data_IF_340589900127
#
_entry.id   IF_340589900127
#
_cell.length_a   1.000
_cell.length_b   1.000
_cell.length_c   1.000
_cell.angle_alpha   90.00
_cell.angle_beta   90.00
_cell.angle_gamma   90.00
#
_symmetry.space_group_name_H-M   'P 1'
#
loop_
_entity.id
_entity.type
_entity.pdbx_description
1 polymer ?
#
# COMPACT_ATOMS: atom_id res chain seq x y z
N UNK A 1 -18.45 44.52 -20.28
CA UNK A 1 -18.36 44.53 -19.06
C UNK A 1 -16.84 43.74 -19.36
N UNK A 2 -15.57 44.07 -18.70
CA UNK A 2 -14.57 43.85 -18.70
C UNK A 2 -14.14 42.60 -18.32
N UNK A 3 -13.95 41.68 -19.39
CA UNK A 3 -13.56 40.25 -19.38
C UNK A 3 -13.01 40.06 -18.22
N UNK A 4 -13.67 38.29 -17.39
CA UNK A 4 -12.70 37.51 -16.65
C UNK A 4 -11.01 37.70 -17.49
N UNK A 5 -10.52 37.71 -16.64
CA UNK A 5 -8.58 37.24 -16.52
C UNK A 5 -8.38 35.81 -16.98
N UNK A 6 -8.16 35.64 -18.04
CA UNK A 6 -7.88 34.17 -18.56
C UNK A 6 -7.13 33.63 -17.12
N UNK A 7 -7.37 32.21 -16.51
CA UNK A 7 -6.41 31.82 -15.95
C UNK A 7 -4.34 31.57 -16.45
N UNK A 8 -4.67 31.54 -17.85
CA UNK A 8 -3.69 31.35 -18.06
C UNK A 8 -1.91 31.99 -18.16
N UNK A 9 -2.41 33.63 -17.45
CA UNK A 9 -1.60 34.51 -17.17
C UNK A 9 -1.18 34.49 -15.32
N UNK A 10 -1.37 33.86 -14.55
CA UNK A 10 -1.00 33.40 -13.25
C UNK A 10 0.50 32.88 -13.51
N UNK A 11 1.74 33.04 -13.59
CA UNK A 11 2.83 32.71 -13.30
C UNK A 11 2.92 32.66 -11.93
N UNK A 12 2.25 31.40 -11.34
CA UNK A 12 2.60 31.08 -10.04
C UNK A 12 4.12 31.09 -9.78
N UNK A 13 4.75 32.04 -9.10
CA UNK A 13 5.82 31.77 -8.67
C UNK A 13 6.20 31.09 -7.17
N UNK A 14 7.24 30.39 -7.66
CA UNK A 14 7.30 29.07 -6.29
C UNK A 14 7.59 30.33 -5.35
N UNK A 15 7.74 29.71 -4.35
CA UNK A 15 7.86 30.29 -2.91
C UNK A 15 9.21 30.29 -2.90
N UNK A 16 10.20 31.71 -2.48
CA UNK A 16 11.35 31.44 -2.12
C UNK A 16 12.04 30.46 -1.30
N UNK A 17 11.59 30.33 -0.47
CA UNK A 17 11.81 29.42 0.67
C UNK A 17 11.53 27.64 -0.11
N UNK A 18 10.68 27.32 -0.66
CA UNK A 18 10.28 26.05 -1.63
C UNK A 18 11.59 25.64 -3.00
N UNK A 19 11.74 27.15 -3.32
CA UNK A 19 12.54 27.10 -4.69
C UNK A 19 13.68 25.53 -4.67
N UNK A 20 14.69 25.74 -3.37
CA UNK A 20 15.37 24.05 -3.07
C UNK A 20 14.67 23.15 -3.11
N UNK A 21 13.82 23.16 -3.28
CA UNK A 21 12.68 21.49 -2.73
C UNK A 21 12.46 21.46 -4.65
N UNK A 22 12.62 22.08 -5.78
CA UNK A 22 12.05 21.79 -6.77
C UNK A 22 13.31 21.95 -7.52
N UNK A 23 14.54 22.47 -7.50
CA UNK A 23 15.47 22.73 -8.21
C UNK A 23 16.32 21.87 -7.89
N UNK A 24 16.59 21.36 -6.98
CA UNK A 24 18.10 20.09 -6.81
C UNK A 24 17.64 19.29 -5.75
N UNK A 25 18.31 18.02 -5.46
CA UNK A 25 18.26 17.19 -4.76
C UNK A 25 19.66 16.23 -4.53
N UNK A 26 20.79 17.14 -3.31
CA UNK A 26 22.08 16.70 -3.85
C UNK A 26 21.67 15.90 -2.80
N UNK A 27 20.92 15.88 -1.81
CA UNK A 27 21.23 14.03 -0.89
C UNK A 27 19.93 13.61 -0.57
N UNK A 28 19.46 12.57 -0.18
CA UNK A 28 18.24 12.38 0.26
C UNK A 28 17.82 12.49 1.11
N UNK A 29 16.47 12.82 1.06
CA UNK A 29 15.27 13.45 1.95
C UNK A 29 14.04 12.56 2.72
N UNK A 30 14.25 12.56 3.97
CA UNK A 30 12.90 12.09 4.55
C UNK A 30 12.03 12.97 4.90
N UNK A 31 10.88 13.39 4.24
CA UNK A 31 10.07 14.22 5.18
C UNK A 31 8.48 13.44 5.62
N UNK A 32 8.94 14.03 6.78
CA UNK A 32 7.31 13.47 7.92
C UNK A 32 6.41 14.56 8.20
N UNK A 33 5.25 14.33 8.12
CA UNK A 33 4.18 15.33 8.24
C UNK A 33 2.55 15.08 8.55
N UNK A 34 2.65 15.64 10.10
CA UNK A 34 1.02 14.95 10.76
C UNK A 34 0.01 15.97 10.19
N UNK A 35 -0.59 14.99 8.95
CA UNK A 35 -1.32 15.30 8.27
C UNK A 35 -3.06 15.23 8.84
N UNK A 36 -3.13 14.62 9.85
CA UNK A 36 -4.19 14.97 10.96
C UNK A 36 -4.11 14.28 12.08
N UNK A 37 -4.13 15.25 13.01
CA UNK A 37 -4.39 14.55 14.41
C UNK A 37 -5.98 13.94 14.28
N UNK A 38 -5.70 12.77 15.13
CA UNK A 38 -6.32 11.88 15.50
C UNK A 38 -5.82 11.06 16.84
N UNK A 39 -7.11 10.71 17.26
CA UNK A 39 -7.33 9.89 18.47
C UNK A 39 -6.90 8.37 18.17
N UNK A 40 -6.72 7.35 18.59
CA UNK A 40 -5.58 7.49 19.02
C UNK A 40 -3.81 7.30 18.32
N UNK A 41 -4.05 7.54 17.12
CA UNK A 41 -3.11 7.35 16.39
C UNK A 41 -3.41 8.63 15.35
N UNK A 42 -2.42 9.37 15.19
CA UNK A 42 -2.60 10.49 14.30
C UNK A 42 -2.03 10.08 12.65
N UNK A 43 -2.77 10.39 12.00
CA UNK A 43 -2.53 10.44 10.33
C UNK A 43 -0.99 11.18 10.22
N UNK A 44 0.29 10.02 9.96
CA UNK A 44 1.32 10.83 9.75
C UNK A 44 1.66 10.13 8.34
N UNK A 45 2.22 11.16 6.97
CA UNK A 45 2.55 10.83 5.78
C UNK A 45 4.21 11.02 6.14
N UNK A 46 4.29 9.54 5.33
CA UNK A 46 6.24 9.68 5.02
C UNK A 46 6.74 9.39 3.56
N UNK A 47 7.47 10.47 3.57
CA UNK A 47 8.01 10.36 1.84
C UNK A 47 9.56 10.72 1.98
N UNK A 48 10.27 9.35 1.67
CA UNK A 48 11.41 9.32 1.32
C UNK A 48 11.61 9.46 0.20
N UNK A 49 12.94 10.85 -0.95
CA UNK A 49 12.61 11.28 -1.95
C UNK A 49 14.60 11.14 -2.27
N UNK A 50 14.78 10.70 -3.33
CA UNK A 50 16.15 10.78 -3.53
C UNK A 50 16.56 11.10 -5.17
N UNK A 51 17.48 11.65 -5.49
CA UNK A 51 17.77 11.83 -7.01
C UNK A 51 16.73 10.72 -7.72
N UNK A 52 17.28 9.45 -7.47
CA UNK A 52 16.47 7.97 -8.36
C UNK A 52 14.79 7.88 -7.95
N UNK A 53 14.54 7.99 -6.60
CA UNK A 53 13.65 7.71 -6.17
C UNK A 53 12.38 8.63 -5.42
N UNK A 54 11.30 8.73 -5.35
CA UNK A 54 10.32 9.28 -4.52
C UNK A 54 9.70 7.88 -3.93
N UNK A 55 9.34 7.79 -2.58
CA UNK A 55 8.67 6.83 -2.39
C UNK A 55 7.73 7.26 -0.76
N UNK A 56 6.42 6.82 -1.10
CA UNK A 56 5.43 8.07 -0.43
C UNK A 56 4.42 6.77 0.77
N UNK A 57 4.12 7.11 1.93
CA UNK A 57 3.52 5.91 2.45
C UNK A 57 2.85 6.91 3.90
N UNK A 58 1.75 6.80 3.61
CA UNK A 58 0.73 6.75 5.20
C UNK A 58 0.50 5.76 6.64
N UNK A 59 0.78 5.93 7.77
CA UNK A 59 1.04 5.28 8.73
C UNK A 59 -0.39 4.24 8.91
N UNK A 60 -1.35 4.85 8.69
CA UNK A 60 -2.65 3.89 8.27
C UNK A 60 -4.35 5.17 8.02
N UNK A 61 -4.41 3.74 6.92
CA UNK A 61 -5.90 4.74 6.04
C UNK A 61 -6.45 3.35 5.28
N UNK A 62 -7.58 3.92 5.51
CA UNK A 62 -8.64 2.81 4.32
C UNK A 62 -8.06 2.57 2.53
N UNK A 63 -7.87 1.78 2.14
CA UNK A 63 -7.60 1.36 0.65
C UNK A 63 -8.15 1.49 -0.81
N UNK A 64 -8.99 2.93 -0.23
CA UNK A 64 -9.70 3.57 -1.35
C UNK A 64 -8.93 3.82 -2.28
N UNK A 65 -9.44 3.93 -3.31
CA UNK A 65 -8.71 3.97 -5.02
C UNK A 65 -7.96 5.56 -4.96
N UNK A 66 -8.40 6.71 -4.39
CA UNK A 66 -7.58 8.10 -4.59
C UNK A 66 -7.07 8.11 -3.48
N UNK A 67 -6.83 7.05 -2.49
CA UNK A 67 -6.16 7.32 -1.38
C UNK A 67 -4.42 7.25 -1.94
N UNK A 68 -4.05 6.10 -2.85
CA UNK A 68 -3.25 5.77 -2.73
C UNK A 68 -1.81 5.91 -1.61
N UNK A 69 -2.32 4.73 -0.89
CA UNK A 69 -1.39 5.09 0.48
C UNK A 69 -0.21 4.74 0.32
N UNK A 70 0.81 3.61 -0.59
CA UNK A 70 1.87 3.37 -0.64
C UNK A 70 1.95 3.47 -2.19
N UNK A 71 2.99 4.23 -2.71
CA UNK A 71 3.25 4.70 -3.98
C UNK A 71 4.96 4.95 -3.96
N UNK A 72 5.32 3.98 -5.08
CA UNK A 72 6.60 4.79 -5.34
C UNK A 72 7.07 4.98 -7.01
N UNK A 73 7.49 6.03 -6.95
CA UNK A 73 7.89 6.84 -8.58
C UNK A 73 9.40 6.50 -8.72
N UNK A 74 9.97 6.09 -10.08
CA UNK A 74 11.01 5.98 -10.47
C UNK A 74 11.50 6.18 -11.60
N UNK A 75 12.25 6.38 -12.27
CA UNK A 75 12.81 6.91 -13.62
C UNK A 75 12.65 8.57 -13.77
N UNK A 76 12.55 8.78 -15.32
CA UNK A 76 12.78 10.32 -15.63
C UNK A 76 11.05 10.57 -16.31
N UNK A 77 10.67 11.74 -16.53
CA UNK A 77 9.65 12.28 -17.03
C UNK A 77 8.98 11.54 -18.11
N UNK A 78 9.94 11.18 -18.97
CA UNK A 78 9.73 10.82 -20.28
C UNK A 78 9.12 9.12 -20.31
N UNK A 79 9.91 8.47 -19.19
CA UNK A 79 9.28 6.86 -19.12
C UNK A 79 9.13 6.88 -17.17
N UNK A 80 8.39 7.25 -16.65
CA UNK A 80 8.13 7.20 -15.47
C UNK A 80 7.63 5.85 -15.10
N UNK A 81 8.42 5.07 -13.83
CA UNK A 81 7.73 3.98 -13.54
C UNK A 81 6.99 4.05 -11.90
N UNK A 82 6.28 2.85 -11.47
CA UNK A 82 5.47 3.17 -10.38
C UNK A 82 5.49 1.85 -9.89
N UNK A 83 5.36 1.78 -8.53
CA UNK A 83 5.31 0.61 -7.42
C UNK A 83 3.90 0.95 -6.47
N UNK A 84 3.34 0.58 -6.82
CA UNK A 84 1.69 0.84 -5.86
C UNK A 84 1.22 -0.40 -5.04
N UNK A 85 0.71 -0.04 -3.55
CA UNK A 85 -0.17 -1.05 -2.97
C UNK A 85 -1.31 -1.08 -2.74
N UNK A 86 -2.93 -2.00 -3.57
CA UNK A 86 -3.77 -2.26 -3.37
C UNK A 86 -4.56 -3.48 -2.94
N UNK A 87 -5.87 -3.39 -2.80
CA UNK A 87 -6.50 -4.17 -2.33
C UNK A 87 -7.85 -4.58 -3.31
N UNK A 88 -7.40 -5.56 -4.07
CA UNK A 88 -7.91 -5.86 -5.41
C UNK A 88 -9.75 -6.96 -5.21
N UNK A 89 -10.22 -6.20 -5.39
CA UNK A 89 -11.93 -6.82 -5.88
C UNK A 89 -12.48 -6.83 -6.85
N UNK A 90 -12.71 -7.65 -7.42
CA UNK A 90 -13.50 -8.06 -9.18
C UNK A 90 -12.95 -6.76 -9.92
N UNK A 91 -11.66 -7.01 -9.81
CA UNK A 91 -10.37 -5.47 -10.63
C UNK A 91 -11.02 -3.85 -10.65
N UNK A 92 -11.51 -4.20 -9.00
CA UNK A 92 -11.37 -2.71 -8.25
C UNK A 92 -10.93 -2.62 -7.08
N UNK A 93 -10.72 -1.50 -6.27
CA UNK A 93 -9.96 -1.24 -4.97
C UNK A 93 -11.37 -1.56 -4.01
N UNK A 94 -11.10 -2.38 -2.98
CA UNK A 94 -11.82 -2.79 -2.17
C UNK A 94 -11.45 -1.71 -1.38
N UNK A 95 -12.22 -0.70 -0.71
CA UNK A 95 -12.14 0.63 0.24
C UNK A 95 -12.22 0.15 2.03
N UNK A 96 -12.75 -1.63 2.41
CA UNK A 96 -12.88 -1.98 3.46
C UNK A 96 -11.64 -2.32 4.28
N UNK A 97 -10.05 -2.30 3.29
CA UNK A 97 -8.76 -2.57 3.42
C UNK A 97 -8.46 -1.33 4.12
N UNK A 98 -7.82 -1.96 5.60
CA UNK A 98 -7.39 -0.97 6.41
C UNK A 98 -5.96 -1.26 6.22
N UNK A 99 -5.24 -0.66 5.97
CA UNK A 99 -3.52 -0.53 5.86
C UNK A 99 -2.98 0.03 7.32
N UNK A 100 -1.84 -0.22 7.73
CA UNK A 100 -0.92 -0.19 9.02
C UNK A 100 0.30 0.07 8.20
N UNK A 101 1.12 0.93 8.67
CA UNK A 101 2.65 0.98 7.95
C UNK A 101 2.95 1.33 9.05
N UNK A 102 4.79 1.24 9.00
CA UNK A 102 5.91 2.05 9.42
C UNK A 102 6.82 2.17 8.44
N UNK A 103 7.42 3.01 7.96
CA UNK A 103 8.63 3.65 6.92
C UNK A 103 9.86 4.27 7.54
N UNK A 104 10.59 3.32 7.18
CA UNK A 104 12.46 4.21 7.40
C UNK A 104 13.14 4.14 6.08
N UNK A 105 13.36 5.89 5.51
CA UNK A 105 13.81 5.86 3.86
C UNK A 105 12.88 4.85 3.44
N UNK A 106 14.12 4.17 2.19
CA UNK A 106 13.37 3.30 1.03
C UNK A 106 12.52 1.58 1.54
N UNK A 107 12.40 1.72 3.20
CA UNK A 107 11.74 0.47 3.67
C UNK A 107 10.23 0.84 4.09
N UNK A 108 9.33 -0.30 4.07
CA UNK A 108 8.34 0.12 4.67
C UNK A 108 7.70 -1.53 5.06
N UNK A 109 7.79 -1.48 6.14
CA UNK A 109 7.15 -2.80 6.74
C UNK A 109 5.50 -2.23 7.02
N UNK A 110 4.65 -2.98 6.87
CA UNK A 110 3.30 -3.24 6.44
C UNK A 110 2.61 -3.97 6.74
N UNK A 111 0.84 -4.11 7.06
CA UNK A 111 -0.14 -4.81 7.07
C UNK A 111 -1.59 -3.94 6.63
N UNK A 112 -2.21 -5.63 5.91
CA UNK A 112 -3.58 -5.07 5.64
C UNK A 112 -4.54 -5.53 6.25
N UNK A 113 -5.20 -5.10 7.28
CA UNK A 113 -6.93 -6.06 7.68
C UNK A 113 -8.51 -5.41 6.95
N UNK A 114 -9.07 -5.87 7.70
CA UNK A 114 -9.99 -5.13 7.66
C UNK A 114 -11.10 -4.78 8.04
N UNK A 115 -11.72 -3.78 7.61
CA UNK A 115 -12.94 -2.67 8.31
C UNK A 115 -14.18 -3.71 8.61
N UNK A 116 -15.28 -3.60 9.70
CA UNK A 116 -16.38 -4.21 8.86
C UNK A 116 -17.07 -2.89 8.57
N UNK A 117 -16.57 -1.37 9.04
CA UNK A 117 -17.77 -0.52 8.93
C UNK A 117 -17.58 0.24 7.64
N UNK A 118 -16.47 -0.26 6.80
CA UNK A 118 -15.78 0.68 5.45
C UNK A 118 -16.68 0.12 4.36
N UNK A 119 -16.61 0.39 2.86
CA UNK A 119 -17.20 0.52 1.98
C UNK A 119 -16.89 -0.71 0.47
N UNK A 120 -17.69 -0.89 0.03
CA UNK A 120 -16.91 -1.41 -1.49
C UNK A 120 -15.90 -0.73 -2.37
N UNK A 121 -16.35 -0.04 -3.17
CA UNK A 121 -15.64 0.96 -3.95
C UNK A 121 -15.68 2.27 -3.50
N UNK A 122 -16.48 2.93 -2.47
CA UNK A 122 -16.36 3.99 -2.12
C UNK A 122 -16.49 3.82 -0.91
N UNK A 123 -15.99 4.51 0.38
CA UNK A 123 -15.84 4.54 1.80
C UNK A 123 -17.60 5.00 2.40
N UNK A 124 -18.69 6.08 1.63
CA UNK A 124 -19.42 5.97 2.53
C UNK A 124 -20.38 6.12 1.38
N UNK A 125 -20.31 5.88 0.37
CA UNK A 125 -21.65 6.14 -1.37
C UNK A 125 -21.90 4.50 -1.39
N UNK A 126 -21.24 3.74 -1.06
CA UNK A 126 -20.99 2.23 -1.15
C UNK A 126 -21.17 1.56 0.17
N UNK A 127 -21.70 1.57 1.21
CA UNK A 127 -20.70 0.92 2.12
C UNK A 127 -21.42 -0.35 2.34
N UNK A 128 -20.85 -1.30 2.90
CA UNK A 128 -21.21 -2.72 3.29
C UNK A 128 -22.08 -2.92 4.41
N UNK A 129 -23.17 -3.68 3.61
CA UNK A 129 -24.30 -3.78 4.61
C UNK A 129 -24.00 -4.91 5.74
N UNK A 130 -23.68 -4.96 7.11
CA UNK A 130 -22.93 -5.76 7.48
C UNK A 130 -21.85 -6.59 7.81
N UNK A 131 -21.00 -5.64 7.06
CA UNK A 131 -19.46 -5.50 6.46
C UNK A 131 -19.38 -6.82 5.45
N UNK A 132 -20.75 -7.06 4.38
CA UNK A 132 -20.59 -8.16 3.59
C UNK A 132 -20.33 -7.76 2.21
N UNK A 133 -19.80 -8.60 1.54
CA UNK A 133 -19.48 -8.04 0.13
C UNK A 133 -19.52 -9.84 -0.90
N UNK A 134 -19.93 -9.80 -1.88
CA UNK A 134 -19.37 -10.63 -3.10
C UNK A 134 -18.27 -10.72 -3.80
N UNK A 135 -17.35 -11.68 -3.86
CA UNK A 135 -16.11 -11.37 -4.70
C UNK A 135 -15.88 -12.73 -5.62
N UNK A 136 -15.43 -12.42 -7.01
CA UNK A 136 -15.24 -13.77 -7.59
C UNK A 136 -13.38 -13.61 -6.89
N UNK A 137 -12.85 -12.69 -7.23
CA UNK A 137 -11.41 -12.10 -7.16
C UNK A 137 -11.10 -11.11 -6.05
N UNK A 138 -10.48 -11.53 -5.05
CA UNK A 138 -9.79 -11.16 -3.67
C UNK A 138 -8.15 -11.09 -3.47
N UNK A 139 -7.55 -10.06 -3.71
CA UNK A 139 -6.37 -10.52 -3.73
C UNK A 139 -5.44 -8.88 -2.89
N UNK A 140 -4.48 -8.95 -2.23
CA UNK A 140 -3.50 -7.73 -2.56
C UNK A 140 -2.34 -7.69 -3.12
N UNK A 141 -2.37 -6.56 -3.83
CA UNK A 141 -2.05 -6.40 -5.04
C UNK A 141 -0.61 -5.48 -4.60
N UNK A 142 0.78 -5.83 -5.41
CA UNK A 142 2.34 -5.35 -5.41
C UNK A 142 2.19 -4.78 -7.16
N UNK A 143 1.25 -3.83 -7.83
CA UNK A 143 1.12 -3.20 -9.06
C UNK A 143 2.53 -2.27 -9.65
N UNK A 144 3.20 -2.41 -10.91
CA UNK A 144 3.74 -1.80 -11.58
C UNK A 144 3.28 -1.35 -12.66
N UNK A 145 3.36 0.20 -12.79
CA UNK A 145 3.00 0.47 -14.21
C UNK A 145 3.91 1.79 -14.80
N UNK A 146 4.26 2.04 -15.86
CA UNK A 146 4.62 2.82 -16.66
C UNK A 146 5.87 1.94 -17.61
N UNK A 147 6.74 2.26 -17.58
CA UNK A 147 8.31 1.55 -17.58
C UNK A 147 8.17 0.30 -17.03
N UNK A 148 8.08 0.50 -16.08
CA UNK A 148 8.21 -0.80 -15.09
C UNK A 148 6.92 -2.36 -15.22
N UNK A 149 5.71 -1.54 -16.10
CA UNK A 149 5.01 -2.38 -16.51
C UNK A 149 5.37 -3.70 -17.14
N UNK A 150 6.44 -3.65 -18.51
CA UNK A 150 6.96 -4.59 -19.53
C UNK A 150 7.83 -5.57 -18.22
N UNK A 151 8.43 -5.45 -17.34
CA UNK A 151 8.81 -6.29 -16.67
C UNK A 151 8.26 -7.37 -16.47
N UNK A 152 8.91 -8.88 -16.42
CA UNK A 152 8.52 -10.22 -16.05
C UNK A 152 8.87 -10.42 -14.90
N UNK A 153 7.23 -10.02 -14.06
CA UNK A 153 7.44 -11.00 -12.50
C UNK A 153 7.77 -11.65 -12.07
N UNK A 154 8.78 -12.22 -11.58
CA UNK A 154 9.52 -13.76 -10.62
C UNK A 154 8.00 -14.44 -10.07
N UNK A 155 7.56 -15.55 -10.57
CA UNK A 155 6.54 -16.59 -9.46
C UNK A 155 6.65 -16.99 -8.49
N UNK A 156 6.98 -16.11 -6.85
CA UNK A 156 7.58 -17.44 -6.07
C UNK A 156 6.72 -18.55 -5.62
N UNK A 157 8.05 -19.76 -4.85
CA UNK A 157 7.18 -21.04 -4.81
C UNK A 157 6.39 -20.85 -3.83
N UNK A 158 6.20 -19.71 -2.88
CA UNK A 158 5.95 -20.19 -1.38
C UNK A 158 5.60 -18.25 -0.75
N UNK A 159 5.08 -17.69 -0.30
CA UNK A 159 4.51 -16.54 0.47
C UNK A 159 6.05 -16.02 1.12
N UNK A 160 6.26 -16.59 1.93
CA UNK A 160 7.62 -16.28 3.04
C UNK A 160 8.86 -16.23 2.13
N UNK A 161 8.77 -16.62 0.68
CA UNK A 161 9.79 -16.40 0.47
C UNK A 161 10.03 -15.01 -0.02
N UNK A 162 11.28 -14.31 0.01
CA UNK A 162 11.16 -13.26 -0.74
C UNK A 162 11.25 -12.82 -2.01
N UNK A 163 10.63 -12.11 -2.60
CA UNK A 163 10.53 -11.87 -3.93
C UNK A 163 11.40 -10.07 -4.43
N UNK A 164 12.81 -10.47 -5.36
CA UNK A 164 13.09 -9.61 -5.48
C UNK A 164 12.80 -9.20 -7.53
N UNK A 165 13.12 -7.65 -8.04
CA UNK A 165 12.44 -7.55 -8.76
C UNK A 165 13.64 -6.27 -9.36
N UNK A 166 14.01 -7.08 -10.69
CA UNK A 166 15.33 -5.90 -11.05
C UNK A 166 14.85 -5.04 -12.18
N UNK A 167 14.73 -3.74 -12.49
CA UNK A 167 13.97 -2.89 -13.12
C UNK A 167 15.16 -1.85 -13.67
N UNK A 168 16.69 -2.61 -13.68
CA UNK A 168 18.13 -2.19 -14.09
C UNK A 168 18.61 -0.52 -13.01
N UNK A 169 18.37 -0.03 -12.79
CA UNK A 169 18.81 1.20 -12.25
C UNK A 169 18.16 1.39 -10.63
N UNK A 170 17.31 0.25 -10.35
CA UNK A 170 16.39 0.17 -9.14
C UNK A 170 15.75 -1.33 -9.42
N UNK A 171 15.93 -1.61 -7.68
CA UNK A 171 15.72 -3.22 -7.33
C UNK A 171 14.28 -2.87 -6.69
N UNK A 172 13.26 -3.80 -6.49
CA UNK A 172 11.82 -3.68 -5.19
C UNK A 172 12.20 -5.04 -4.66
N UNK A 173 11.99 -5.12 -3.74
CA UNK A 173 11.92 -6.56 -2.84
C UNK A 173 10.96 -6.96 -1.81
N UNK A 174 9.98 -7.29 -2.06
CA UNK A 174 8.89 -7.80 -1.17
C UNK A 174 8.73 -8.85 -0.79
N UNK A 175 8.60 -8.89 0.77
CA UNK A 175 7.91 -10.36 1.41
C UNK A 175 6.92 -10.10 2.18
N UNK A 176 6.14 -11.69 2.58
CA UNK A 176 4.89 -11.65 2.72
C UNK A 176 5.02 -12.43 4.14
N UNK A 177 5.37 -12.21 5.32
CA UNK A 177 6.23 -12.93 6.80
C UNK A 177 5.48 -13.89 7.05
N UNK A 178 3.74 -13.00 7.10
CA UNK A 178 2.53 -13.51 7.27
C UNK A 178 1.62 -13.09 6.82
N UNK A 179 0.52 -14.39 6.57
CA UNK A 179 -0.59 -13.81 5.92
C UNK A 179 -1.52 -15.03 6.29
N UNK A 180 -2.69 -14.28 6.67
CA UNK A 180 -4.27 -15.65 7.15
C UNK A 180 -5.24 -14.95 6.56
N UNK A 181 -6.03 -15.93 5.94
CA UNK A 181 -7.97 -15.16 5.74
C UNK A 181 -8.44 -16.50 6.14
N UNK A 182 -8.82 -16.61 7.29
CA UNK A 182 -9.33 -17.87 7.89
C UNK A 182 -8.77 -19.35 6.95
N UNK A 183 -9.57 -20.46 6.56
CA UNK A 183 -9.16 -21.04 5.85
C UNK A 183 -8.76 -21.36 4.24
N UNK A 184 -8.66 -19.88 3.98
CA UNK A 184 -8.04 -19.42 2.57
C UNK A 184 -6.67 -20.43 2.22
N UNK A 185 -6.96 -20.82 0.82
CA UNK A 185 -5.36 -20.99 0.81
C UNK A 185 -4.87 -19.10 -0.14
N UNK A 186 -3.53 -19.04 0.80
CA UNK A 186 -2.97 -17.63 0.04
C UNK A 186 -1.66 -17.92 -0.69
N UNK A 187 -1.95 -17.51 -1.91
CA UNK A 187 -0.84 -17.61 -2.72
C UNK A 187 -0.23 -16.42 -3.71
N UNK A 188 1.15 -16.80 -3.81
CA UNK A 188 1.56 -15.65 -4.84
C UNK A 188 0.69 -16.02 -6.70
N UNK A 189 0.42 -14.84 -7.10
CA UNK A 189 -0.16 -14.85 -8.39
C UNK A 189 0.41 -13.77 -9.91
N UNK A 190 1.34 -14.25 -10.17
CA UNK A 190 1.51 -13.18 -11.13
C UNK A 190 0.78 -12.49 -12.77
N UNK A 191 0.64 -11.50 -13.03
CA UNK A 191 -0.48 -11.01 -14.31
C UNK A 191 0.09 -9.99 -14.99
N UNK A 192 -0.84 -9.52 -15.71
CA UNK A 192 -1.10 -7.76 -16.79
C UNK A 192 -2.57 -7.63 -16.28
N UNK A 193 -2.84 -6.15 -15.61
CA UNK A 193 -3.88 -5.77 -16.08
C UNK A 193 -4.22 -5.48 -17.74
N UNK A 194 -5.18 -5.88 -17.72
CA UNK A 194 -6.25 -6.07 -19.01
C UNK A 194 -5.74 -4.22 -19.54
N UNK A 195 -5.67 -3.67 -20.17
CA UNK A 195 -5.13 -2.28 -20.77
C UNK A 195 -6.42 -1.62 -21.25
N UNK A 196 -7.66 -2.48 -21.18
CA UNK A 196 -8.78 -1.77 -21.59
C UNK A 196 -9.20 -1.60 -20.00
N UNK A 197 -9.39 -1.89 -19.26
CA UNK A 197 -10.08 -2.05 -18.32
C UNK A 197 -8.99 -1.23 -16.57
N UNK A 198 -8.26 -0.67 -16.57
CA UNK A 198 -6.81 -0.27 -15.40
C UNK A 198 -5.88 0.38 -16.24
N UNK A 199 -5.52 0.52 -17.41
CA UNK A 199 -4.07 1.08 -17.81
C UNK A 199 -3.57 -0.25 -17.79
N UNK A 200 -1.98 0.07 -18.49
CA UNK A 200 -1.00 -0.66 -18.68
C UNK A 200 -0.21 -0.72 -17.54
N UNK A 201 -0.19 -2.50 -17.24
CA UNK A 201 0.44 -2.68 -15.50
C UNK A 201 0.54 -4.07 -15.34
N UNK A 202 1.53 -4.54 -14.79
CA UNK A 202 2.28 -5.65 -14.09
C UNK A 202 2.06 -5.92 -12.78
N UNK A 203 1.50 -7.09 -11.98
CA UNK A 203 1.26 -7.06 -10.61
C UNK A 203 1.89 -8.31 -10.24
N UNK A 204 1.96 -8.22 -9.36
CA UNK A 204 2.26 -9.40 -8.26
C UNK A 204 0.95 -9.29 -7.01
N UNK A 205 0.12 -10.69 -7.28
CA UNK A 205 -0.81 -10.60 -6.12
C UNK A 205 -0.42 -11.89 -4.83
N UNK A 206 -0.75 -11.21 -3.54
CA UNK A 206 -1.43 -12.20 -2.94
C UNK A 206 -2.76 -12.25 -3.14
N UNK A 207 -2.80 -13.53 -3.28
CA UNK A 207 -4.33 -14.02 -3.93
C UNK A 207 -5.14 -14.67 -2.59
N UNK A 208 -6.02 -14.00 -2.16
CA UNK A 208 -6.55 -14.70 -0.99
C UNK A 208 -7.98 -15.47 -1.43
N UNK A 209 -8.78 -14.90 -2.59
CA UNK A 209 -9.75 -15.87 -3.54
C UNK A 209 -9.53 -15.19 -5.13
N UNK A 210 -9.83 -16.34 -6.00
CA UNK A 210 -9.74 -16.58 -7.14
C UNK A 210 -10.43 -17.75 -7.48
N UNK A 211 -11.41 -17.86 -8.21
CA UNK A 211 -12.91 -18.29 -9.08
C UNK A 211 -14.05 -18.07 -8.91
N UNK A 212 -14.98 -19.02 -8.57
CA UNK A 212 -16.69 -19.44 -8.44
C UNK A 212 -16.83 -17.82 -7.45
N UNK A 213 -18.07 -17.33 -7.66
CA UNK A 213 -18.14 -15.98 -6.46
C UNK A 213 -18.79 -16.44 -4.84
N UNK A 214 -18.26 -15.57 -3.93
CA UNK A 214 -17.96 -16.19 -2.83
C UNK A 214 -18.24 -14.72 -2.27
N UNK A 215 -19.19 -15.28 -1.45
CA UNK A 215 -19.87 -14.01 -0.50
C UNK A 215 -18.83 -14.04 1.28
N UNK A 216 -18.40 -12.77 1.16
CA UNK A 216 -17.70 -12.42 2.32
C UNK A 216 -18.40 -11.84 3.51
N UNK A 217 -18.78 -12.58 5.12
CA UNK A 217 -19.11 -11.38 6.13
C UNK A 217 -17.95 -11.66 7.29
N UNK A 218 -17.44 -10.08 6.67
CA UNK A 218 -15.89 -9.79 7.60
C UNK A 218 -16.48 -9.73 9.29
N UNK A 219 -17.55 -9.37 9.76
CA UNK A 219 -17.91 -9.91 11.02
C UNK A 219 -18.10 -11.42 11.79
N UNK A 220 -18.14 -12.34 10.47
CA UNK A 220 -17.86 -13.86 10.79
C UNK A 220 -16.56 -14.27 10.85
N UNK A 221 -15.57 -13.42 10.12
CA UNK A 221 -14.32 -13.74 9.80
C UNK A 221 -13.33 -13.98 11.33
N UNK A 222 -12.61 -14.57 11.69
CA UNK A 222 -11.98 -14.84 12.74
C UNK A 222 -10.61 -13.89 12.07
N UNK A 223 -9.71 -14.48 11.52
CA UNK A 223 -8.62 -14.11 11.00
C UNK A 223 -8.58 -13.42 9.49
N UNK A 224 -7.80 -12.28 9.88
CA UNK A 224 -7.68 -11.70 8.01
C UNK A 224 -6.65 -10.84 8.22
N UNK A 225 -5.39 -10.86 7.98
CA UNK A 225 -4.90 -9.98 7.66
C UNK A 225 -2.72 -10.31 7.02
N UNK A 226 -3.07 -9.22 6.38
CA UNK A 226 -1.93 -9.90 5.36
C UNK A 226 -0.04 -9.00 5.81
N UNK A 227 0.85 -9.55 6.33
CA UNK A 227 1.47 -8.42 6.93
C UNK A 227 3.06 -8.61 5.82
N UNK A 228 3.39 -7.42 5.44
CA UNK A 228 4.54 -7.37 4.44
C UNK A 228 5.54 -6.46 4.46
N UNK A 229 6.58 -6.98 3.73
CA UNK A 229 7.81 -5.96 3.94
C UNK A 229 8.11 -5.63 2.33
N UNK A 230 8.15 -4.02 1.88
CA UNK A 230 8.39 -3.74 0.90
C UNK A 230 9.71 -2.66 1.16
N UNK A 231 10.77 -3.10 0.07
CA UNK A 231 11.95 -2.32 0.03
C UNK A 231 12.07 -1.51 -1.30
N UNK A 232 12.22 -0.44 -1.79
CA UNK A 232 12.23 0.68 -3.25
C UNK A 232 13.41 0.89 -3.72
N UNK A 233 14.66 -0.01 -3.72
CA UNK A 233 16.14 0.81 -4.52
C UNK A 233 16.71 0.23 -3.15
N UNK A 234 17.79 0.32 -3.29
CA UNK A 234 19.28 0.03 -1.99
C UNK A 234 19.56 -1.21 -2.63
N UNK A 235 20.47 -2.23 -2.25
CA UNK A 235 21.02 -3.08 -2.42
C UNK A 235 20.33 -4.16 -2.92
N UNK A 236 20.22 -5.20 -3.79
CA UNK A 236 19.12 -6.34 -4.17
C UNK A 236 19.08 -7.13 -3.72
N UNK A 237 19.57 -7.21 -2.14
CA UNK A 237 19.02 -8.02 -0.96
C UNK A 237 17.90 -7.07 0.21
N UNK A 238 17.05 -8.26 0.21
CA UNK A 238 16.24 -7.80 1.45
C UNK A 238 16.30 -8.26 2.58
N UNK A 239 17.01 -7.79 3.99
CA UNK A 239 16.82 -8.27 5.59
C UNK A 239 15.45 -8.94 5.26
N UNK A 240 15.53 -10.08 5.89
CA UNK A 240 14.21 -10.64 6.47
C UNK A 240 13.28 -9.98 7.67
N UNK A 241 12.16 -9.90 6.62
CA UNK A 241 10.90 -9.23 7.92
C UNK A 241 10.57 -10.67 8.59
N UNK A 242 9.74 -10.75 9.75
CA UNK A 242 9.50 -11.59 10.74
C UNK A 242 8.40 -11.04 11.60
N UNK A 243 7.00 -12.04 11.36
CA UNK A 243 6.03 -11.66 11.94
C UNK A 243 5.32 -13.06 12.73
N UNK A 244 4.93 -12.79 13.48
CA UNK A 244 4.28 -13.67 14.48
C UNK A 244 2.78 -13.55 15.32
N UNK A 245 2.42 -14.35 15.24
CA UNK A 245 0.59 -14.10 16.16
C UNK A 245 1.16 -14.37 17.79
N UNK A 246 0.20 -13.37 18.34
CA UNK A 246 0.28 -13.19 20.01
C UNK A 246 -1.06 -13.51 20.23
N UNK A 247 -1.68 -14.42 20.46
CA UNK A 247 -3.39 -13.96 20.99
C UNK A 247 -3.84 -13.60 19.61
N UNK A 248 -4.61 -12.08 19.96
CA UNK A 248 -5.67 -11.59 18.81
C UNK A 248 -4.55 -10.77 17.82
N UNK A 249 -3.41 -10.01 17.93
CA UNK A 249 -2.59 -9.39 17.28
C UNK A 249 -1.54 -10.22 16.50
N UNK A 250 -0.84 -10.01 15.42
CA UNK A 250 0.45 -10.49 14.68
C UNK A 250 1.28 -8.94 15.38
N UNK A 251 2.12 -9.58 15.61
CA UNK A 251 3.65 -8.27 16.00
C UNK A 251 4.51 -8.84 14.62
N UNK A 252 5.30 -7.69 13.91
CA UNK A 252 5.94 -7.56 13.08
C UNK A 252 6.95 -7.05 13.36
N UNK A 253 8.17 -7.18 12.83
CA UNK A 253 9.68 -6.52 12.95
C UNK A 253 10.29 -6.38 11.38
N UNK A 254 10.87 -5.62 11.46
CA UNK A 254 12.09 -5.37 10.17
C UNK A 254 12.95 -4.38 10.53
N UNK A 255 14.37 -4.95 11.01
CA UNK A 255 15.39 -3.88 11.54
C UNK A 255 14.58 -3.25 12.64
N UNK A 256 14.72 -1.80 12.81
CA UNK A 256 14.22 -1.11 13.40
C UNK A 256 13.08 -0.68 13.39
N UNK A 257 12.13 -1.03 12.50
CA UNK A 257 10.41 -1.54 12.61
C UNK A 257 9.73 -2.47 13.24
N UNK A 258 9.43 -1.79 13.78
CA UNK A 258 8.08 -2.32 14.64
C UNK A 258 6.43 -2.28 14.57
N UNK A 259 5.44 -2.91 14.49
CA UNK A 259 4.38 -2.72 14.91
C UNK A 259 3.72 -4.05 15.31
N UNK A 260 2.54 -3.86 16.62
CA UNK A 260 1.20 -5.10 16.16
C UNK A 260 -0.10 -4.83 16.10
N UNK A 261 -0.56 -5.41 14.84
CA UNK A 261 -1.83 -5.13 14.38
C UNK A 261 -3.40 -6.10 14.97
N UNK A 262 -4.37 -6.00 14.82
CA UNK A 262 -5.49 -6.86 15.26
C UNK A 262 -5.16 -7.73 14.22
N UNK A 263 -5.64 -9.00 14.59
CA UNK A 263 -6.28 -10.19 13.43
C UNK A 263 -7.69 -10.48 12.87
N UNK A 264 -8.45 -9.97 13.76
CA UNK A 264 -9.60 -9.91 13.79
C UNK A 264 -9.92 -9.00 13.02
N UNK A 265 -10.70 -9.14 11.90
CA UNK A 265 -12.07 -7.83 11.37
C UNK A 265 -12.59 -7.26 12.85
N UNK A 266 -13.07 -5.71 12.57
CA UNK A 266 -13.40 -5.47 13.32
C UNK A 266 -13.68 -4.10 12.33
N UNK A 267 -14.45 -2.66 13.92
CA UNK A 267 -14.38 -1.60 13.13
C UNK A 267 -13.34 -0.79 13.03
N UNK A 268 -12.87 0.20 11.96
CA UNK A 268 -12.08 0.79 12.10
C UNK A 268 -11.32 1.52 12.77
N UNK A 269 -12.30 2.29 14.10
CA UNK A 269 -12.37 2.38 15.15
C UNK A 269 -11.55 1.61 16.22
N UNK A 270 -11.97 0.74 16.50
CA UNK A 270 -11.56 -0.12 17.46
C UNK A 270 -10.23 -1.01 16.65
N UNK A 271 -9.87 -1.22 15.56
CA UNK A 271 -8.69 -1.62 15.38
C UNK A 271 -7.71 -0.62 15.59
N UNK A 272 -7.97 0.83 15.26
CA UNK A 272 -6.64 1.68 15.71
C UNK A 272 -6.76 1.88 17.26
N UNK A 273 -7.42 0.98 17.89
CA UNK A 273 -7.68 1.26 19.74
C UNK A 273 -6.34 0.09 20.09
N UNK A 274 -6.22 -1.15 18.75
CA UNK A 274 -5.17 -2.00 19.80
C UNK A 274 -3.87 -2.34 19.13
N UNK A 275 -3.57 -1.43 17.84
CA UNK A 275 -2.81 -1.11 17.09
C UNK A 275 -1.38 -0.61 18.16
N UNK A 276 -0.04 -0.87 17.77
CA UNK A 276 0.85 -0.79 18.69
C UNK A 276 2.10 -0.62 17.45
N UNK A 277 3.34 0.19 18.08
CA UNK A 277 4.85 0.36 17.39
C UNK A 277 4.47 1.20 16.40
N UNK A 278 3.42 1.62 15.68
CA UNK A 278 3.12 2.74 15.02
C UNK A 278 2.93 4.20 15.89
N UNK A 279 3.57 5.14 14.96
CA UNK A 279 3.98 6.03 16.03
C UNK A 279 2.42 6.93 16.07
N UNK A 280 2.81 6.93 17.68
CA UNK A 280 1.65 7.45 17.95
C UNK A 280 2.18 8.79 18.34
N UNK A 281 1.22 10.19 17.77
CA UNK A 281 1.81 11.50 17.76
C UNK A 281 1.91 11.79 19.35
#
# INVERSE_FOLDING_TARGET
APGEPDLEDMAAQCPADLEDFFVALDQPRTLVQTVQKRSPISLISTTYVTPELGLGTVNHQDLWNQRRNIVAFWGNYKAPSYCRVRLMYDGYDLSTGALWTVQDKNRVLGAVTFATDGGGKHLSLEKLENGTFEAEELSLRFEFGGAAASVELPSPGSLDQPVHIDFGDLSVGIQVPFARFDNSDLRWETGRADVERVGEGSFLDVTIHRGDSRVFVLPEIQEAVVVFGLQVGGDNMIAPATATQQGDLVAAQWGDLSFAVPIRPNTYRAMREHVTGIRKS
#
